data_IF_428084786145
#
_entry.id   IF_428084786145
#
_cell.length_a   1.000
_cell.length_b   1.000
_cell.length_c   1.000
_cell.angle_alpha   90.00
_cell.angle_beta   90.00
_cell.angle_gamma   90.00
#
_symmetry.space_group_name_H-M   'P 1'
#
loop_
_entity.id
_entity.type
_entity.pdbx_description
1 polymer ?
#
# COMPACT_ATOMS: atom_id res chain seq x y z
N UNK A 1 -7.90 2.07 -13.31
CA UNK A 1 -9.28 1.90 -12.67
C UNK A 1 -8.81 2.76 -10.84
N UNK A 2 -8.49 3.95 -10.88
CA UNK A 2 -9.16 4.70 -9.53
C UNK A 2 -10.52 4.40 -9.05
N UNK A 3 -11.03 4.57 -7.52
CA UNK A 3 -12.20 4.22 -7.06
C UNK A 3 -13.01 5.85 -7.82
N UNK A 4 -12.30 7.01 -8.45
CA UNK A 4 -13.05 7.95 -9.29
C UNK A 4 -13.89 7.44 -10.37
N UNK A 5 -12.37 6.87 -11.60
CA UNK A 5 -12.20 6.65 -12.95
C UNK A 5 -13.77 5.48 -13.16
N UNK A 6 -14.04 4.74 -11.74
CA UNK A 6 -15.09 3.99 -12.76
C UNK A 6 -16.74 4.68 -12.43
N UNK A 7 -16.78 6.27 -12.33
CA UNK A 7 -17.93 6.87 -12.21
C UNK A 7 -18.05 7.11 -13.59
N UNK A 8 -16.51 7.02 -14.67
CA UNK A 8 -16.97 7.62 -16.03
C UNK A 8 -16.85 6.42 -16.88
N UNK A 9 -16.85 5.10 -16.51
CA UNK A 9 -16.28 3.91 -17.59
C UNK A 9 -17.60 3.19 -17.84
N UNK A 10 -19.00 3.55 -17.13
CA UNK A 10 -19.91 2.93 -17.34
C UNK A 10 -20.50 3.13 -18.87
N UNK A 11 -19.88 4.38 -19.46
CA UNK A 11 -20.08 4.82 -21.08
C UNK A 11 -20.03 4.05 -22.38
N UNK A 12 -19.26 3.17 -21.89
CA UNK A 12 -18.56 3.09 -23.60
C UNK A 12 -19.05 0.96 -23.53
N UNK A 13 -19.73 0.51 -24.34
CA UNK A 13 -20.20 -0.53 -25.13
C UNK A 13 -19.52 -1.03 -26.18
N UNK A 14 -18.64 -2.80 -26.31
CA UNK A 14 -17.62 -2.66 -26.97
C UNK A 14 -17.59 -3.60 -28.43
N UNK A 15 -16.59 -3.30 -29.34
CA UNK A 15 -16.29 -3.86 -30.32
C UNK A 15 -14.75 -4.74 -30.73
N UNK A 16 -15.15 -5.99 -31.27
CA UNK A 16 -14.31 -7.09 -31.61
C UNK A 16 -12.84 -7.33 -32.12
N UNK A 17 -12.21 -7.98 -31.67
CA UNK A 17 -11.80 -9.31 -31.99
C UNK A 17 -10.86 -9.10 -33.69
N UNK A 18 -9.63 -9.36 -33.12
CA UNK A 18 -8.88 -10.40 -34.62
C UNK A 18 -8.18 -11.12 -34.24
N UNK A 19 -8.03 -12.29 -34.20
CA UNK A 19 -6.32 -13.70 -33.92
C UNK A 19 -5.41 -13.21 -35.13
N UNK A 20 -4.42 -13.71 -35.16
CA UNK A 20 -3.30 -13.88 -35.21
C UNK A 20 -1.83 -14.30 -34.86
N UNK A 21 -1.73 -16.22 -34.35
CA UNK A 21 -0.24 -16.34 -34.33
C UNK A 21 0.47 -16.33 -35.24
N UNK A 22 1.81 -16.22 -34.53
CA UNK A 22 3.09 -16.59 -35.27
C UNK A 22 4.06 -16.84 -34.36
N UNK A 23 4.90 -17.97 -34.95
CA UNK A 23 5.59 -18.87 -33.87
C UNK A 23 7.08 -18.02 -33.31
N UNK A 24 7.32 -18.66 -32.47
CA UNK A 24 8.92 -17.94 -31.84
C UNK A 24 9.34 -19.95 -31.16
N UNK A 25 10.26 -19.59 -31.59
CA UNK A 25 11.27 -20.86 -31.75
C UNK A 25 12.10 -21.08 -29.95
N UNK A 26 12.25 -22.24 -30.00
CA UNK A 26 12.57 -23.27 -29.08
C UNK A 26 14.30 -22.52 -27.81
N UNK A 27 14.60 -21.71 -26.96
CA UNK A 27 15.82 -21.77 -26.15
C UNK A 27 15.48 -22.12 -25.15
N UNK A 28 16.58 -22.89 -24.45
CA UNK A 28 16.73 -24.49 -23.52
C UNK A 28 16.48 -23.59 -22.30
N UNK A 29 15.51 -24.41 -21.18
CA UNK A 29 15.14 -24.56 -20.06
C UNK A 29 16.47 -24.52 -19.01
N UNK A 30 17.19 -23.82 -19.00
CA UNK A 30 17.60 -24.03 -17.54
C UNK A 30 16.87 -23.82 -16.60
N UNK A 31 16.92 -25.16 -15.68
CA UNK A 31 16.16 -25.04 -14.68
C UNK A 31 17.47 -24.96 -13.53
N UNK A 32 17.59 -23.62 -12.70
CA UNK A 32 18.22 -23.90 -11.29
C UNK A 32 18.32 -21.97 -11.10
N UNK A 33 16.76 -21.04 -11.32
CA UNK A 33 16.98 -19.75 -10.53
C UNK A 33 15.73 -19.33 -10.03
N UNK A 34 15.19 -19.96 -8.43
CA UNK A 34 13.96 -19.65 -8.20
C UNK A 34 14.58 -18.84 -6.86
N UNK A 35 16.02 -17.80 -7.01
CA UNK A 35 15.99 -16.47 -6.21
C UNK A 35 15.52 -15.75 -7.52
N UNK A 36 14.65 -15.16 -7.47
CA UNK A 36 13.92 -14.03 -8.09
C UNK A 36 15.39 -12.73 -7.93
N UNK A 37 15.73 -12.41 -8.82
CA UNK A 37 16.87 -11.62 -9.49
C UNK A 37 16.47 -10.33 -8.78
N UNK A 38 17.80 -9.74 -7.92
CA UNK A 38 18.50 -8.26 -7.63
C UNK A 38 17.78 -7.40 -8.59
N UNK A 39 18.81 -7.64 -9.86
CA UNK A 39 18.84 -6.77 -10.30
C UNK A 39 17.22 -6.82 -11.44
N UNK A 40 16.01 -6.91 -11.23
CA UNK A 40 14.54 -7.02 -11.45
C UNK A 40 14.21 -5.92 -10.63
N UNK A 41 14.45 -5.23 -9.18
CA UNK A 41 14.57 -4.47 -8.45
C UNK A 41 15.19 -3.23 -8.72
N UNK A 42 16.18 -3.62 -9.47
CA UNK A 42 17.01 -2.25 -9.93
C UNK A 42 16.57 -1.41 -11.30
N UNK A 43 15.71 -2.48 -11.86
CA UNK A 43 14.93 -2.08 -13.09
C UNK A 43 13.97 -1.21 -12.90
N UNK A 44 13.54 -0.86 -11.93
CA UNK A 44 12.14 -0.25 -11.67
C UNK A 44 12.09 1.03 -11.64
N UNK A 45 11.37 1.53 -12.97
CA UNK A 45 11.23 2.68 -13.07
C UNK A 45 10.29 4.10 -12.35
N UNK A 46 8.96 2.75 -12.74
CA UNK A 46 7.50 3.94 -12.21
C UNK A 46 6.91 4.21 -10.56
N UNK A 47 7.48 2.73 -9.90
CA UNK A 47 7.24 2.76 -8.81
C UNK A 47 7.90 3.62 -7.49
N UNK A 48 9.40 3.79 -7.56
CA UNK A 48 10.22 4.35 -7.28
C UNK A 48 9.66 6.06 -7.18
N UNK A 49 9.00 6.51 -8.48
CA UNK A 49 8.50 7.52 -8.31
C UNK A 49 7.08 7.88 -7.74
N UNK A 50 6.08 6.71 -7.06
CA UNK A 50 5.18 7.07 -6.52
C UNK A 50 5.36 7.11 -5.30
N UNK A 51 6.57 6.11 -5.04
CA UNK A 51 6.74 6.07 -3.30
C UNK A 51 7.64 6.89 -2.85
N UNK A 52 8.43 7.09 -3.73
CA UNK A 52 9.40 8.87 -3.11
C UNK A 52 9.23 9.95 -2.47
N UNK A 53 7.16 9.98 -2.20
CA UNK A 53 6.79 11.27 -2.31
C UNK A 53 6.23 11.44 -0.95
N UNK A 54 6.14 10.71 -0.19
CA UNK A 54 5.50 11.09 1.02
C UNK A 54 4.14 10.33 1.05
N UNK A 55 3.59 9.81 -0.44
CA UNK A 55 2.68 9.44 -0.40
C UNK A 55 2.42 8.11 0.40
N UNK A 56 3.52 7.54 0.69
CA UNK A 56 3.36 5.95 1.29
C UNK A 56 3.00 6.51 2.69
N UNK A 57 3.06 8.01 3.41
CA UNK A 57 2.72 8.23 4.66
C UNK A 57 1.21 8.65 4.80
N UNK A 58 0.98 9.39 3.72
CA UNK A 58 -0.40 9.89 3.95
C UNK A 58 -1.41 9.03 3.52
N UNK A 59 -0.61 7.95 2.65
CA UNK A 59 -1.83 6.97 2.39
C UNK A 59 -2.08 5.88 3.19
N UNK A 60 -0.60 5.70 4.41
CA UNK A 60 -1.33 5.02 5.54
C UNK A 60 -2.40 5.65 6.02
N UNK A 61 -2.93 6.56 6.31
CA UNK A 61 -4.48 6.70 7.10
C UNK A 61 -5.36 6.03 6.68
N UNK A 62 -6.09 6.42 4.98
CA UNK A 62 -7.20 5.72 4.51
C UNK A 62 -6.89 3.78 4.72
N UNK A 63 -5.26 3.53 4.44
CA UNK A 63 -5.18 1.90 4.35
C UNK A 63 -5.58 1.05 5.79
N UNK A 64 -4.74 2.45 6.83
CA UNK A 64 -5.46 1.65 8.49
C UNK A 64 -6.63 1.17 8.55
N UNK A 65 -7.03 2.16 8.00
CA UNK A 65 -9.08 2.00 8.00
C UNK A 65 -9.22 0.74 7.50
N UNK A 66 -9.11 1.23 6.01
CA UNK A 66 -9.46 -0.30 5.05
C UNK A 66 -8.82 -1.58 6.06
N UNK A 67 -7.97 -1.78 6.40
CA UNK A 67 -7.26 -2.75 7.25
C UNK A 67 -7.79 -3.07 8.41
N UNK A 68 -8.42 -2.23 9.55
CA UNK A 68 -9.26 -2.45 10.31
C UNK A 68 -10.44 -3.07 10.39
N UNK A 69 -10.99 -2.28 9.00
CA UNK A 69 -12.53 -3.15 8.47
C UNK A 69 -12.71 -4.18 8.19
N UNK A 70 -11.46 -4.89 7.69
CA UNK A 70 -11.37 -6.48 7.51
C UNK A 70 -11.85 -7.13 8.73
N UNK A 71 -12.52 -8.31 8.14
CA UNK A 71 -12.36 -9.20 9.76
C UNK A 71 -11.44 -9.72 10.36
N UNK A 72 -10.42 -10.68 9.39
CA UNK A 72 -9.49 -11.16 9.56
C UNK A 72 -8.24 -10.69 10.61
N UNK A 73 -8.40 -8.83 10.67
CA UNK A 73 -7.68 -8.37 11.75
C UNK A 73 -8.63 -8.26 12.87
N UNK A 74 -9.70 -8.03 13.04
CA UNK A 74 -10.94 -8.30 14.09
C UNK A 74 -10.44 -9.14 15.10
N UNK A 75 -10.11 -10.65 14.76
CA UNK A 75 -10.16 -11.48 15.69
C UNK A 75 -8.80 -12.22 16.23
N UNK A 76 -8.00 -11.15 16.26
CA UNK A 76 -6.51 -11.61 16.80
C UNK A 76 -6.51 -10.82 17.77
N UNK A 77 -7.30 -9.33 17.78
CA UNK A 77 -7.36 -8.39 19.05
C UNK A 77 -8.20 -8.51 20.37
N UNK A 78 -7.25 -9.18 21.22
CA UNK A 78 -7.83 -8.87 22.87
C UNK A 78 -8.29 -8.19 23.24
N UNK A 79 -7.73 -6.92 22.95
CA UNK A 79 -8.24 -5.25 23.44
C UNK A 79 -7.65 -4.83 22.36
N UNK A 80 -8.64 -3.12 21.96
CA UNK A 80 -8.70 -2.72 20.96
C UNK A 80 -7.19 -1.93 20.79
N UNK A 81 -6.29 -1.24 22.12
CA UNK A 81 -5.07 -0.74 21.46
C UNK A 81 -4.29 -1.29 21.26
N UNK A 82 -4.34 -3.00 21.78
CA UNK A 82 -3.09 -3.62 21.09
C UNK A 82 -3.43 -3.59 19.33
N UNK A 83 -4.93 -3.39 19.26
CA UNK A 83 -5.17 -3.41 17.17
C UNK A 83 -4.79 -2.17 16.11
N UNK A 84 -4.39 -0.77 17.39
CA UNK A 84 -3.80 0.03 16.25
C UNK A 84 -2.57 -0.07 16.14
N UNK A 85 -2.22 -0.62 17.37
CA UNK A 85 -0.63 -0.75 17.55
C UNK A 85 0.27 -1.70 16.34
N UNK A 86 -0.59 -2.78 16.52
CA UNK A 86 -0.07 -3.95 15.69
C UNK A 86 -0.49 -4.05 14.03
N UNK A 87 -1.89 -3.21 13.54
CA UNK A 87 -1.58 -2.94 12.38
C UNK A 87 -0.49 -1.45 12.24
N UNK A 88 -0.64 -0.67 12.89
CA UNK A 88 0.25 0.48 12.78
C UNK A 88 1.86 -0.26 12.44
N UNK A 89 2.34 -1.09 13.24
CA UNK A 89 3.60 -0.99 13.20
C UNK A 89 3.49 -2.24 12.38
N UNK A 90 2.48 -3.44 11.65
CA UNK A 90 2.95 -3.88 10.63
C UNK A 90 2.52 -3.65 9.39
N UNK A 91 2.12 -2.26 9.24
CA UNK A 91 1.98 -1.50 8.32
C UNK A 91 3.30 -0.81 8.20
N UNK A 92 3.90 -0.02 8.86
CA UNK A 92 5.10 0.32 8.61
C UNK A 92 6.42 -0.51 8.48
N UNK A 93 6.28 -1.82 9.02
CA UNK A 93 7.36 -2.81 8.86
C UNK A 93 7.22 -2.79 7.63
N UNK A 94 5.52 -3.29 6.60
CA UNK A 94 5.95 -3.97 5.38
C UNK A 94 6.52 -2.23 4.81
N UNK A 95 6.14 -1.04 4.99
CA UNK A 95 6.34 -0.10 4.28
C UNK A 95 7.99 0.17 4.26
N UNK A 96 9.01 -0.19 5.19
CA UNK A 96 10.10 0.07 5.48
C UNK A 96 10.64 -1.11 4.49
N UNK A 97 10.26 -2.23 4.33
CA UNK A 97 10.60 -3.71 3.71
C UNK A 97 10.61 -3.11 2.06
N UNK A 98 9.64 -2.55 1.79
CA UNK A 98 9.20 -1.72 0.07
C UNK A 98 10.16 -1.01 -0.24
N UNK A 99 10.29 -0.19 0.91
CA UNK A 99 11.24 1.14 0.63
C UNK A 99 12.93 0.61 0.49
N UNK A 100 13.15 0.11 1.70
CA UNK A 100 14.39 -1.08 0.99
C UNK A 100 14.39 -1.80 -0.15
N UNK A 101 13.69 -2.40 -0.40
CA UNK A 101 14.01 -3.03 -2.25
C UNK A 101 13.76 -2.15 -3.29
N UNK A 102 12.91 -1.08 -3.03
CA UNK A 102 12.73 -0.06 -3.98
C UNK A 102 14.22 1.06 -3.90
N UNK A 103 14.63 1.67 -2.60
CA UNK A 103 15.70 2.58 -2.99
C UNK A 103 17.00 2.15 -1.88
N UNK A 104 17.02 0.83 -1.26
CA UNK A 104 18.23 0.46 -0.55
C UNK A 104 19.20 0.34 -1.35
N UNK A 105 20.35 0.05 -0.98
CA UNK A 105 21.96 -0.37 -1.50
C UNK A 105 21.17 -2.42 -2.00
N UNK A 106 22.17 -2.54 -2.84
CA UNK A 106 22.35 -4.49 -3.07
C UNK A 106 22.52 -5.22 -1.95
N UNK A 107 23.28 -4.54 -0.93
CA UNK A 107 23.60 -5.25 0.49
C UNK A 107 22.66 -5.03 1.60
N UNK A 108 21.77 -3.84 1.53
CA UNK A 108 20.39 -3.90 2.37
C UNK A 108 19.41 -4.43 2.20
N UNK A 109 19.04 -4.75 0.58
CA UNK A 109 18.17 -5.20 0.19
C UNK A 109 18.30 -6.86 0.10
N UNK A 110 20.00 -7.14 0.00
CA UNK A 110 19.88 -8.95 0.65
C UNK A 110 20.17 -9.42 1.97
N UNK A 111 20.74 -8.17 3.07
CA UNK A 111 20.26 -8.43 4.57
C UNK A 111 19.14 -8.23 4.72
N UNK A 112 18.03 -8.17 3.98
CA UNK A 112 17.01 -7.90 4.32
C UNK A 112 16.15 -9.30 3.89
N UNK A 113 16.21 -9.46 2.69
CA UNK A 113 15.95 -10.49 2.17
C UNK A 113 16.32 -11.68 2.92
N UNK A 114 17.77 -11.92 3.67
CA UNK A 114 18.26 -13.05 4.19
C UNK A 114 17.21 -13.00 5.50
N UNK A 115 17.72 -12.02 6.61
CA UNK A 115 16.83 -12.22 7.76
C UNK A 115 15.24 -12.38 7.21
N UNK A 116 14.58 -12.09 6.14
CA UNK A 116 13.46 -12.15 6.32
C UNK A 116 13.36 -13.88 6.08
N UNK A 117 13.94 -14.81 5.55
CA UNK A 117 14.11 -15.90 5.09
C UNK A 117 14.33 -17.03 5.74
N UNK A 118 15.29 -15.94 7.05
CA UNK A 118 15.56 -17.21 8.17
C UNK A 118 14.42 -16.87 9.36
N UNK A 119 13.20 -16.12 8.75
CA UNK A 119 12.03 -16.08 10.00
C UNK A 119 12.19 -15.09 10.85
N UNK A 120 13.43 -14.06 10.53
CA UNK A 120 13.44 -13.19 11.97
C UNK A 120 13.25 -11.42 11.17
N UNK A 121 12.31 -11.52 10.85
CA UNK A 121 11.89 -10.28 10.21
C UNK A 121 12.89 -8.59 10.88
N UNK A 122 13.08 -7.78 10.51
CA UNK A 122 14.17 -7.00 11.64
C UNK A 122 13.35 -5.62 12.17
N UNK A 123 12.13 -5.29 12.30
CA UNK A 123 11.30 -4.65 12.36
C UNK A 123 9.86 -5.25 13.05
N UNK A 124 10.37 -6.57 13.83
CA UNK A 124 8.85 -6.97 14.37
C UNK A 124 9.16 -6.38 16.01
N UNK A 125 7.50 -6.16 16.12
CA UNK A 125 7.39 -5.60 17.77
C UNK A 125 6.68 -6.90 18.68
N UNK A 126 5.99 -7.44 18.21
CA UNK A 126 5.03 -8.24 19.14
C UNK A 126 5.56 -9.76 18.39
N UNK A 127 5.19 -10.73 19.08
CA UNK A 127 4.76 -12.19 18.46
C UNK A 127 3.58 -12.08 17.75
N UNK A 128 2.80 -11.84 17.91
CA UNK A 128 0.92 -11.39 17.45
C UNK A 128 1.87 -11.01 15.82
N UNK A 129 2.24 -9.99 16.46
CA UNK A 129 2.69 -9.22 14.88
C UNK A 129 3.34 -9.72 13.61
N UNK A 130 3.82 -10.83 13.97
CA UNK A 130 4.67 -12.09 13.06
C UNK A 130 3.73 -12.02 11.80
N UNK A 131 3.85 -11.83 10.99
CA UNK A 131 3.28 -12.06 9.66
C UNK A 131 2.66 -13.72 9.66
N UNK A 132 3.28 -14.80 10.26
CA UNK A 132 3.17 -16.29 10.42
C UNK A 132 1.87 -16.51 10.74
N UNK A 133 1.25 -15.90 12.25
CA UNK A 133 0.07 -15.53 12.87
C UNK A 133 -0.71 -15.14 12.21
N UNK A 134 -0.93 -14.56 10.90
CA UNK A 134 -2.06 -13.93 10.21
C UNK A 134 -2.47 -14.51 9.48
N UNK A 135 -3.82 -14.73 8.93
CA UNK A 135 -4.30 -15.59 8.07
C UNK A 135 -4.05 -14.82 5.97
N UNK A 136 -3.37 -15.77 5.58
CA UNK A 136 -2.74 -15.45 4.31
C UNK A 136 -3.89 -14.63 3.89
N UNK A 137 -4.86 -14.47 3.76
CA UNK A 137 -6.29 -13.50 3.50
C UNK A 137 -6.22 -11.92 3.47
N UNK A 138 -5.98 -12.16 4.60
CA UNK A 138 -5.65 -10.45 5.32
C UNK A 138 -4.27 -9.78 5.28
N UNK A 139 -3.51 -10.99 4.83
CA UNK A 139 -2.14 -10.22 5.09
C UNK A 139 -2.28 -9.53 2.98
N UNK A 140 -2.68 -10.89 2.36
CA UNK A 140 -3.08 -10.29 1.04
C UNK A 140 -3.29 -8.78 0.99
N UNK A 141 -4.93 -8.94 2.06
CA UNK A 141 -5.83 -7.21 1.96
C UNK A 141 -4.65 -6.42 2.29
N UNK A 142 -3.62 -6.38 3.16
CA UNK A 142 -2.95 -5.64 3.67
C UNK A 142 -1.76 -4.57 2.71
N UNK A 143 -1.20 -5.85 1.90
CA UNK A 143 -0.84 -5.44 0.19
C UNK A 143 -1.28 -4.85 -0.39
N UNK A 144 -2.70 -5.28 -0.77
CA UNK A 144 -3.81 -4.38 -1.46
C UNK A 144 -4.18 -3.37 -1.26
N UNK A 145 -4.29 -3.13 0.10
CA UNK A 145 -4.53 -1.88 0.61
C UNK A 145 -3.48 -0.59 0.49
N UNK A 146 -2.24 -1.06 0.77
CA UNK A 146 -0.95 -0.22 0.29
C UNK A 146 -0.93 0.30 -1.07
N UNK A 147 -1.16 -0.96 -1.90
CA UNK A 147 -1.39 -0.59 -3.84
C UNK A 147 -2.28 0.81 -3.75
N UNK A 148 -3.59 0.23 -3.54
CA UNK A 148 -4.87 0.96 -3.45
C UNK A 148 -4.65 2.19 -2.93
N UNK A 149 -4.35 2.46 -1.59
CA UNK A 149 -4.02 3.84 -1.14
C UNK A 149 -3.30 4.53 -1.79
N UNK A 150 -1.71 4.52 -2.43
CA UNK A 150 -0.70 4.61 -2.71
C UNK A 150 -0.88 5.25 -4.17
N UNK A 151 -1.31 4.36 -5.08
CA UNK A 151 -1.95 4.51 -6.56
C UNK A 151 -2.97 5.84 -6.66
N UNK A 152 -3.99 5.42 -5.68
CA UNK A 152 -5.31 6.83 -5.70
C UNK A 152 -4.75 8.20 -5.69
N UNK A 153 -4.18 7.64 -4.44
CA UNK A 153 -3.30 9.33 -3.46
C UNK A 153 -2.81 9.65 -4.44
N UNK A 154 -1.29 9.05 -5.30
CA UNK A 154 -0.61 9.47 -6.40
C UNK A 154 -1.63 10.04 -7.65
N UNK A 155 -2.23 9.46 -7.84
CA UNK A 155 -3.46 10.20 -9.10
C UNK A 155 -3.90 11.42 -8.87
N UNK A 156 -4.56 11.57 -7.53
CA UNK A 156 -5.48 12.57 -6.98
C UNK A 156 -4.03 14.14 -7.11
N UNK A 157 -2.95 14.08 -6.54
CA UNK A 157 -1.57 15.28 -7.05
C UNK A 157 -1.29 14.99 -8.22
N UNK A 158 -0.93 13.92 -9.30
CA UNK A 158 -0.32 14.28 -10.51
C UNK A 158 -1.14 14.07 -11.72
N UNK A 159 -2.18 13.69 -11.36
CA UNK A 159 -3.09 13.06 -12.51
C UNK A 159 -3.57 11.70 -13.08
N UNK A 160 -4.43 11.65 -13.27
CA UNK A 160 -4.90 10.17 -13.63
C UNK A 160 -3.49 9.27 -14.34
N UNK A 161 -2.96 8.20 -14.38
CA UNK A 161 -2.44 7.60 -14.91
C UNK A 161 -2.91 7.28 -16.23
N UNK A 162 -2.08 7.00 -17.93
CA UNK A 162 -2.19 6.62 -18.52
C UNK A 162 -2.36 4.69 -18.46
N UNK A 163 -3.04 4.18 -19.16
CA UNK A 163 -3.28 2.93 -19.18
C UNK A 163 -1.69 2.43 -18.64
N UNK A 164 -0.66 2.76 -19.29
CA UNK A 164 0.65 1.67 -19.56
C UNK A 164 1.03 2.27 -18.23
N UNK A 165 1.41 3.59 -17.83
CA UNK A 165 1.71 3.56 -16.37
C UNK A 165 1.15 2.95 -15.49
N UNK A 166 -0.08 3.02 -15.29
CA UNK A 166 -0.50 2.28 -14.19
C UNK A 166 -0.86 0.54 -14.41
N UNK A 167 -0.22 -0.14 -15.39
CA UNK A 167 0.39 -1.66 -15.09
C UNK A 167 1.49 -1.49 -15.48
N UNK A 168 2.61 -0.95 -15.87
CA UNK A 168 3.73 -1.00 -15.08
C UNK A 168 4.17 -0.77 -13.69
N UNK A 169 3.48 -0.04 -13.56
CA UNK A 169 3.42 0.37 -11.81
C UNK A 169 3.02 -0.85 -10.91
N UNK A 170 1.68 -1.60 -11.53
CA UNK A 170 1.31 -2.71 -11.17
C UNK A 170 2.54 -4.09 -10.92
N UNK A 171 2.98 -4.21 -12.27
CA UNK A 171 3.87 -4.85 -12.48
C UNK A 171 5.10 -4.79 -11.41
N UNK A 172 5.58 -3.84 -11.06
CA UNK A 172 7.20 -3.32 -10.76
C UNK A 172 6.40 -3.23 -9.26
N UNK A 173 5.21 -3.12 -8.55
CA UNK A 173 4.93 -3.60 -7.13
C UNK A 173 4.50 -5.16 -6.99
N UNK A 174 3.96 -5.76 -7.95
CA UNK A 174 4.33 -7.15 -8.14
C UNK A 174 6.16 -8.14 -8.13
N UNK A 175 6.58 -6.96 -8.86
CA UNK A 175 8.53 -7.82 -8.43
C UNK A 175 8.32 -7.72 -7.40
N UNK A 176 8.49 -6.20 -6.50
CA UNK A 176 8.39 -6.38 -5.10
C UNK A 176 7.80 -6.64 -4.20
N UNK A 177 6.65 -7.46 -4.35
CA UNK A 177 5.80 -8.36 -3.78
C UNK A 177 6.32 -9.57 -3.70
N UNK A 178 6.89 -10.05 -4.70
CA UNK A 178 7.12 -11.62 -5.00
C UNK A 178 8.57 -11.63 -3.93
N UNK A 179 9.53 -10.97 -3.63
CA UNK A 179 10.52 -10.75 -2.99
C UNK A 179 10.01 -11.24 -1.54
N UNK A 180 9.33 -10.46 -1.29
CA UNK A 180 8.63 -10.27 0.00
C UNK A 180 7.86 -11.47 0.47
N UNK A 181 6.97 -12.08 -0.47
CA UNK A 181 5.78 -12.75 -0.39
C UNK A 181 6.43 -14.17 0.17
N UNK A 182 7.61 -14.73 0.33
CA UNK A 182 7.94 -15.96 1.54
C UNK A 182 7.96 -15.77 2.49
N UNK A 183 7.60 -14.85 2.75
CA UNK A 183 7.91 -14.10 4.38
C UNK A 183 6.24 -13.85 4.79
N UNK A 184 5.88 -12.67 4.00
CA UNK A 184 5.07 -12.26 4.08
C UNK A 184 3.07 -12.63 3.46
N UNK A 185 3.64 -13.59 2.73
CA UNK A 185 2.23 -14.14 2.09
C UNK A 185 2.80 -15.38 1.54
N UNK A 186 3.12 -16.44 2.53
CA UNK A 186 3.59 -18.03 2.60
C UNK A 186 2.75 -19.15 2.03
N UNK A 187 1.50 -18.98 1.25
CA UNK A 187 0.37 -19.59 1.54
C UNK A 187 0.34 -19.47 -0.34
N UNK A 188 0.05 -20.39 -1.34
CA UNK A 188 -0.31 -20.46 -2.38
C UNK A 188 -2.06 -19.98 -2.39
N UNK A 189 -2.70 -20.05 -1.66
CA UNK A 189 -4.46 -19.35 -1.73
C UNK A 189 -4.26 -17.54 -1.44
N UNK A 190 -3.01 -16.86 -1.28
CA UNK A 190 -3.04 -15.91 -0.91
C UNK A 190 -2.26 -14.63 -2.11
N UNK A 191 -2.03 -15.63 -3.83
CA UNK A 191 -1.20 -14.77 -4.32
C UNK A 191 -1.33 -13.63 -4.44
N UNK A 192 -0.37 -12.64 -4.48
CA UNK A 192 -0.79 -11.51 -5.44
C UNK A 192 -1.30 -11.49 -6.68
N UNK A 193 -2.25 -10.86 -7.01
CA UNK A 193 -3.25 -11.41 -8.84
C UNK A 193 -1.96 -11.43 -9.81
N UNK A 194 -2.43 -11.94 -10.94
CA UNK A 194 -1.68 -11.64 -11.91
C UNK A 194 -1.59 -10.67 -12.97
N UNK A 195 -2.56 -9.76 -12.66
CA UNK A 195 -2.97 -8.91 -13.88
C UNK A 195 -3.55 -7.86 -13.00
N UNK A 196 -2.98 -6.35 -13.06
CA UNK A 196 -4.12 -5.35 -12.66
C UNK A 196 -5.68 -5.36 -12.61
N UNK A 197 -6.20 -6.00 -13.77
CA UNK A 197 -7.97 -6.44 -13.65
C UNK A 197 -7.95 -7.32 -12.96
N UNK A 198 -7.38 -8.72 -12.88
CA UNK A 198 -7.89 -9.66 -11.77
C UNK A 198 -7.51 -9.10 -9.98
N UNK A 199 -6.38 -7.83 -10.10
CA UNK A 199 -6.30 -6.98 -8.69
C UNK A 199 -7.81 -6.32 -8.79
N UNK A 200 -8.19 -5.68 -9.42
CA UNK A 200 -9.72 -4.56 -9.17
C UNK A 200 -10.90 -5.96 -8.67
N UNK A 201 -10.93 -6.70 -9.80
CA UNK A 201 -12.27 -7.72 -9.38
C UNK A 201 -11.94 -8.00 -8.03
N UNK A 202 -10.92 -8.68 -7.20
CA UNK A 202 -10.45 -8.98 -6.24
C UNK A 202 -10.94 -7.92 -5.27
N UNK A 203 -10.04 -6.84 -5.31
CA UNK A 203 -10.80 -5.61 -4.32
C UNK A 203 -11.69 -5.33 -4.17
N UNK A 204 -12.97 -5.42 -5.22
CA UNK A 204 -14.32 -5.27 -5.61
C UNK A 204 -15.54 -5.97 -5.03
N UNK A 205 -15.15 -7.54 -4.83
CA UNK A 205 -15.40 -8.55 -4.27
C UNK A 205 -14.67 -8.15 -2.62
N UNK A 206 -14.24 -7.98 -2.18
CA UNK A 206 -13.69 -7.78 -1.00
C UNK A 206 -14.44 -6.62 -0.13
N UNK A 207 -14.31 -5.73 -0.90
CA UNK A 207 -15.02 -4.34 -0.62
C UNK A 207 -16.24 -4.49 0.32
N UNK A 208 -17.29 -5.20 0.18
CA UNK A 208 -18.39 -5.50 0.83
C UNK A 208 -18.63 -6.33 1.63
N UNK A 209 -17.17 -7.33 1.72
CA UNK A 209 -17.28 -8.12 3.28
C UNK A 209 -16.37 -7.41 4.40
N UNK A 210 -15.99 -6.28 4.13
CA UNK A 210 -15.79 -5.20 5.11
C UNK A 210 -16.83 -5.22 6.27
N UNK A 211 -16.43 -5.21 7.32
CA UNK A 211 -17.49 -4.90 8.57
C UNK A 211 -16.63 -3.87 9.86
N UNK A 212 -17.15 -2.83 10.12
CA UNK A 212 -16.44 -1.91 11.00
C UNK A 212 -16.83 -2.33 11.90
N UNK A 213 -15.87 -2.93 13.08
CA UNK A 213 -16.13 -3.21 14.40
C UNK A 213 -16.08 -2.46 15.10
N UNK A 214 -16.26 -2.52 16.50
CA UNK A 214 -15.74 -1.72 17.83
C UNK A 214 -14.36 -1.37 17.83
N UNK A 215 -13.69 -2.58 17.59
CA UNK A 215 -12.02 -2.37 17.41
C UNK A 215 -11.47 -1.56 16.65
N UNK A 216 -11.95 -1.59 15.35
CA UNK A 216 -12.07 -0.72 14.27
C UNK A 216 -12.37 0.36 14.48
N UNK A 217 -13.30 1.05 14.99
CA UNK A 217 -13.67 2.29 15.48
C UNK A 217 -12.57 2.54 16.53
N UNK A 218 -12.36 2.23 17.48
CA UNK A 218 -11.26 2.64 18.54
C UNK A 218 -9.81 3.13 17.15
N UNK A 219 -9.09 2.05 16.20
CA UNK A 219 -8.24 2.83 15.30
C UNK A 219 -8.65 4.00 15.09
N UNK A 220 -9.88 4.02 14.60
CA UNK A 220 -10.11 5.74 14.05
C UNK A 220 -10.00 6.59 14.71
N UNK A 221 -10.59 6.29 15.76
CA UNK A 221 -10.65 7.66 16.76
C UNK A 221 -8.87 7.46 17.82
N UNK A 222 -8.41 6.68 17.70
CA UNK A 222 -6.68 6.51 18.02
C UNK A 222 -6.02 7.23 16.87
N UNK A 223 -6.03 7.47 15.72
CA UNK A 223 -5.88 7.81 14.64
C UNK A 223 -6.21 9.22 14.18
N UNK A 224 -7.48 9.58 14.93
CA UNK A 224 -7.41 10.95 14.84
C UNK A 224 -7.00 12.01 16.05
N UNK A 225 -6.62 11.03 17.08
CA UNK A 225 -6.08 11.53 18.37
C UNK A 225 -4.06 11.48 17.97
N UNK A 226 -3.89 10.85 17.35
CA UNK A 226 -2.45 10.63 17.41
C UNK A 226 -1.60 12.09 17.07
N UNK A 227 -0.52 12.30 18.06
CA UNK A 227 0.25 13.10 18.15
C UNK A 227 1.10 12.96 16.79
N UNK A 228 0.75 14.19 15.96
CA UNK A 228 1.52 14.36 14.94
C UNK A 228 2.64 15.66 16.01
N UNK A 229 4.29 15.11 15.27
CA UNK A 229 5.44 15.92 15.61
C UNK A 229 4.51 17.87 16.19
N UNK A 230 5.28 18.31 16.93
CA UNK A 230 4.93 19.80 17.40
C UNK A 230 4.69 20.76 15.93
N UNK A 231 5.34 20.64 14.73
CA UNK A 231 5.82 21.62 13.72
C UNK A 231 4.74 20.59 12.93
N UNK A 232 3.83 20.27 13.11
CA UNK A 232 3.13 19.27 11.61
C UNK A 232 1.56 19.49 12.77
N UNK A 233 1.20 19.52 13.75
CA UNK A 233 -0.48 19.74 13.89
C UNK A 233 -1.27 20.41 13.31
N UNK A 234 -0.96 21.45 12.05
CA UNK A 234 -1.63 22.48 11.52
C UNK A 234 -2.13 21.74 10.48
N UNK A 235 -1.60 20.00 9.77
CA UNK A 235 -1.96 19.38 8.86
C UNK A 235 -2.97 18.57 9.52
N UNK A 236 -3.38 18.23 10.52
CA UNK A 236 -3.68 17.36 11.38
C UNK A 236 -5.95 17.12 10.75
N UNK A 237 -6.35 18.27 10.40
CA UNK A 237 -7.26 18.27 10.16
C UNK A 237 -7.68 17.82 8.37
N UNK A 238 -6.44 18.41 7.06
CA UNK A 238 -6.22 18.12 6.29
C UNK A 238 -6.20 16.83 6.11
N UNK A 239 -5.68 15.64 6.99
CA UNK A 239 -4.76 14.24 6.92
C UNK A 239 -5.91 14.05 7.10
N UNK A 240 -6.63 14.34 8.39
CA UNK A 240 -8.14 13.48 8.36
C UNK A 240 -9.75 13.68 6.95
N UNK A 241 -9.40 14.78 6.52
CA UNK A 241 -10.58 15.06 5.43
C UNK A 241 -9.82 14.26 4.50
N UNK A 242 -8.46 13.62 4.21
CA UNK A 242 -7.72 13.25 3.26
C UNK A 242 -8.42 11.56 3.27
N UNK A 243 -8.20 10.87 4.78
CA UNK A 243 -8.29 10.03 4.78
C UNK A 243 -9.97 9.88 4.88
N UNK A 244 -10.78 10.81 5.16
CA UNK A 244 -12.41 10.37 4.90
C UNK A 244 -12.77 9.96 3.20
N UNK A 245 -12.00 11.46 2.56
CA UNK A 245 -12.51 11.28 1.43
C UNK A 245 -12.06 9.95 0.46
N UNK A 246 -10.92 9.57 0.73
CA UNK A 246 -10.18 8.46 -0.04
C UNK A 246 -11.10 7.37 0.69
N UNK A 247 -11.51 7.03 1.33
CA UNK A 247 -12.44 5.53 1.86
C UNK A 247 -13.78 5.30 1.16
N UNK A 248 -13.95 4.37 0.57
CA UNK A 248 -15.08 4.08 0.22
C UNK A 248 -16.52 4.61 1.10
N UNK A 249 -17.42 5.15 0.32
CA UNK A 249 -18.55 5.38 0.92
C UNK A 249 -19.19 4.10 1.94
N UNK A 250 -19.54 2.78 2.13
CA UNK A 250 -19.90 2.15 2.82
C UNK A 250 -19.20 1.75 4.37
N UNK A 251 -17.91 1.79 3.89
CA UNK A 251 -16.85 1.74 4.56
C UNK A 251 -16.67 3.38 5.90
N UNK A 252 -16.87 3.74 5.05
CA UNK A 252 -16.93 5.45 5.81
C UNK A 252 -18.03 5.50 6.36
N UNK A 253 -18.91 5.40 5.98
CA UNK A 253 -20.32 5.32 7.28
C UNK A 253 -20.44 4.50 7.90
N UNK A 254 -19.84 3.33 7.69
CA UNK A 254 -19.40 2.26 9.09
C UNK A 254 -18.38 2.71 10.10
N UNK A 255 -17.63 3.64 10.13
CA UNK A 255 -17.24 4.72 10.80
C UNK A 255 -17.72 6.08 11.20
N UNK A 256 -18.97 5.96 10.84
CA UNK A 256 -19.51 7.58 10.98
C UNK A 256 -18.71 8.44 10.48
N UNK A 257 -17.75 8.68 10.19
CA UNK A 257 -17.24 9.30 9.48
C UNK A 257 -18.14 10.33 7.70
N UNK A 258 -18.89 10.87 8.55
CA UNK A 258 -19.79 11.64 7.45
C UNK A 258 -18.75 12.73 6.52
N UNK A 259 -19.01 12.33 5.31
CA UNK A 259 -18.24 13.71 3.84
C UNK A 259 -19.21 14.50 4.68
N UNK A 260 -18.48 16.08 4.73
CA UNK A 260 -19.63 16.93 4.90
C UNK A 260 -18.90 18.23 3.80
N UNK A 261 -19.95 19.17 3.07
CA UNK A 261 -19.37 19.66 2.88
C UNK A 261 -17.75 20.61 3.32
N UNK A 262 -18.00 20.75 4.45
CA UNK A 262 -16.48 21.15 5.33
C UNK A 262 -15.47 20.54 4.67
N UNK A 263 -15.55 19.30 4.82
CA UNK A 263 -14.38 18.22 4.40
C UNK A 263 -14.21 18.06 3.11
N UNK A 264 -14.98 18.29 2.50
CA UNK A 264 -14.91 18.47 0.78
C UNK A 264 -13.67 19.31 0.76
N UNK A 265 -14.82 20.78 0.62
CA UNK A 265 -13.79 22.08 0.51
C UNK A 265 -12.59 21.70 0.87
N UNK A 266 -12.44 21.56 1.85
CA UNK A 266 -10.85 21.32 3.03
C UNK A 266 -10.22 20.55 2.06
N UNK A 267 -10.88 19.26 1.45
CA UNK A 267 -9.49 18.29 0.77
C UNK A 267 -9.47 18.71 -0.46
N UNK A 268 -10.61 19.56 -0.97
CA UNK A 268 -10.56 20.21 -2.44
C UNK A 268 -9.32 21.13 -2.77
N UNK A 269 -9.99 22.15 -1.66
CA UNK A 269 -8.80 23.17 -1.07
C UNK A 269 -7.27 22.44 -0.99
N UNK A 270 -7.17 21.33 -0.26
CA UNK A 270 -5.78 21.20 -0.05
C UNK A 270 -4.97 20.39 -1.23
N UNK A 271 -5.72 19.35 -1.74
CA UNK A 271 -5.25 19.27 -2.83
C UNK A 271 -5.35 20.27 -4.16
N UNK A 272 -6.29 21.13 -3.99
CA UNK A 272 -5.79 22.12 -5.09
C UNK A 272 -4.92 23.00 -4.74
N UNK A 273 -4.41 23.01 -4.07
CA UNK A 273 -2.71 23.96 -3.22
C UNK A 273 -1.75 23.35 -3.47
N UNK A 274 -1.89 21.71 -3.08
CA UNK A 274 -0.54 20.50 -3.15
C UNK A 274 -0.21 20.48 -4.89
N UNK A 275 -1.15 20.13 -5.70
CA UNK A 275 -1.16 19.65 -7.15
C UNK A 275 -0.11 20.49 -7.64
N UNK A 276 -0.03 22.41 -7.59
CA UNK A 276 1.06 22.84 -8.42
C UNK A 276 2.74 23.14 -7.06
N UNK A 277 2.16 22.89 -5.96
CA UNK A 277 3.05 23.47 -4.90
C UNK A 277 3.98 22.06 -4.80
N UNK A 278 3.16 21.04 -5.21
CA UNK A 278 4.35 19.58 -4.63
C UNK A 278 5.60 19.47 -5.80
N UNK A 279 5.31 19.49 -7.21
CA UNK A 279 6.45 19.38 -7.97
C UNK A 279 7.22 20.70 -8.02
N UNK A 280 7.08 21.16 -6.78
CA UNK A 280 8.20 22.79 -7.03
C UNK A 280 9.13 22.21 -5.50
N UNK A 281 8.33 21.09 -4.49
CA UNK A 281 9.25 20.99 -3.44
C UNK A 281 10.44 20.14 -3.73
N UNK A 282 11.71 20.25 -3.19
CA UNK A 282 13.26 19.68 -3.99
C UNK A 282 12.78 18.73 -3.46
N UNK A 283 13.49 17.47 -3.85
CA UNK A 283 13.35 16.12 -4.25
C UNK A 283 14.03 15.52 -2.83
N UNK A 284 14.83 16.54 -2.04
CA UNK A 284 15.83 16.22 -0.67
C UNK A 284 14.47 15.75 0.33
N UNK A 285 13.71 17.24 0.34
CA UNK A 285 12.28 17.14 1.64
C UNK A 285 11.36 15.97 1.00
N UNK A 286 11.17 15.78 -0.30
CA UNK A 286 9.96 14.57 -0.68
C UNK A 286 10.42 13.44 -0.38
N UNK A 287 11.74 12.94 -0.34
CA UNK A 287 12.31 11.60 -0.29
C UNK A 287 12.26 11.50 1.13
N UNK A 288 12.55 12.66 2.24
CA UNK A 288 12.05 12.35 3.60
C UNK A 288 11.80 11.28 4.61
N UNK A 289 10.60 10.90 3.77
CA UNK A 289 9.99 9.78 4.70
C UNK A 289 10.55 8.49 4.32
N UNK A 290 11.36 8.25 2.84
CA UNK A 290 12.08 7.23 2.74
C UNK A 290 13.15 7.18 3.47
N UNK A 291 13.89 7.91 3.52
CA UNK A 291 14.81 7.93 4.50
C UNK A 291 14.70 7.65 6.02
N UNK A 292 13.91 7.85 6.17
CA UNK A 292 13.28 8.01 7.78
C UNK A 292 13.04 6.19 7.74
N UNK A 293 12.40 5.54 6.75
CA UNK A 293 12.02 4.21 6.72
C UNK A 293 13.10 3.37 6.87
N UNK A 294 14.10 3.68 5.64
CA UNK A 294 15.92 3.52 5.77
C UNK A 294 16.26 3.25 6.95
N UNK A 295 16.30 4.28 7.45
CA UNK A 295 17.29 4.48 8.66
C UNK A 295 16.70 3.62 10.19
N UNK A 296 15.16 3.62 9.84
CA UNK A 296 14.70 2.41 10.63
C UNK A 296 15.30 1.04 10.45
N UNK A 297 15.10 0.98 9.28
CA UNK A 297 15.39 -0.92 8.91
C UNK A 297 17.01 -0.94 9.15
N UNK A 298 17.69 0.17 9.03
CA UNK A 298 19.78 -0.21 9.43
C UNK A 298 19.33 -0.51 10.85
N UNK A 299 19.03 0.53 11.72
CA UNK A 299 19.08 0.10 12.92
C UNK A 299 18.26 -1.35 13.33
N UNK A 300 17.49 -1.33 12.64
CA UNK A 300 16.82 -3.02 12.97
C UNK A 300 17.56 -4.00 12.49
N UNK A 301 18.45 -4.13 11.22
CA UNK A 301 19.47 -4.92 10.71
C UNK A 301 21.06 -5.09 11.27
N UNK A 302 20.95 -4.41 12.25
CA UNK A 302 21.89 -3.77 12.97
C UNK A 302 21.97 -4.36 14.17
N UNK A 303 20.83 -4.62 15.07
CA UNK A 303 20.47 -5.33 15.99
C UNK A 303 20.23 -6.85 15.85
#
# INVERSE_FOLDING_TARGET
>A
MSLDEKANAEKISPVSSNSSSEQAQSTAYNANTNTPSLSALDNLQVLPKILQEGVLFVASGPALLLQAAHPGFSTTANTSTNLTTELTTSLHATLSYIACLVFGTAEEKEALLGRLRLGQPPLQSSPSSTPSSRPPASQLWLLATLYATATDFYQRIYGSFDYRTAEAAYDEFGVVLRHLSPTILPSDQALWPSTRAEFWKYWDAELPKLAVSAAAHDVATELARWDLPRGVGLTRPVLRAITIEMLPENIREGYGLKSTFGTRRLYATAMGLLKPVYPCIPRGWRASPVKYYLEELRRGISS
#
